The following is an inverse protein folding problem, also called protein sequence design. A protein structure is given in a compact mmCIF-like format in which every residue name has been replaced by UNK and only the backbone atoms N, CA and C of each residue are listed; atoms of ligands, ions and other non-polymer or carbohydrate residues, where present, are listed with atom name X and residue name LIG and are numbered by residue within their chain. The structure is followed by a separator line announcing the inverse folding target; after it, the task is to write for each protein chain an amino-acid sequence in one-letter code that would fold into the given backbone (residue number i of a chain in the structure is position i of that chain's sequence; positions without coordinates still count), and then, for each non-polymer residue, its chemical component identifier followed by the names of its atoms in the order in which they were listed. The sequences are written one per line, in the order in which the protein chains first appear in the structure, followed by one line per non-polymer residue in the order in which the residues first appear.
data_IF_239724611536
#
_entry.id   IF_239724611536
#
_cell.length_a   1.000
_cell.length_b   1.000
_cell.length_c   1.000
_cell.angle_alpha   90.00
_cell.angle_beta   90.00
_cell.angle_gamma   90.00
#
_symmetry.space_group_name_H-M   'P 1'
#
loop_
_entity.id
_entity.type
_entity.pdbx_description
1 polymer ?
#
# COMPACT_ATOMS: atom_id res chain seq x y z
N UNK A 1 -4.50 24.85 22.37
CA UNK A 1 -5.72 25.17 21.83
C UNK A 1 -6.23 25.83 23.13
N UNK A 2 -7.26 26.68 23.12
CA UNK A 2 -8.43 26.91 24.03
C UNK A 2 -9.27 25.78 24.10
N UNK A 3 -9.72 25.18 24.39
CA UNK A 3 -10.78 23.80 24.66
C UNK A 3 -10.73 22.59 23.90
N UNK A 4 -9.27 22.06 23.58
CA UNK A 4 -8.70 21.42 23.15
C UNK A 4 -8.88 21.51 21.18
N UNK A 5 -9.29 22.88 20.92
CA UNK A 5 -9.33 22.65 19.88
C UNK A 5 -11.58 22.74 18.93
N UNK A 6 -11.77 22.39 20.35
CA UNK A 6 -13.41 22.52 19.93
C UNK A 6 -14.11 23.38 20.11
N UNK A 7 -14.60 23.95 19.32
CA UNK A 7 -15.52 25.18 19.08
C UNK A 7 -17.00 24.80 18.46
N UNK A 8 -18.19 24.95 19.57
CA UNK A 8 -19.37 25.11 19.55
C UNK A 8 -20.18 25.93 18.69
N UNK A 9 -20.89 25.28 17.68
CA UNK A 9 -21.80 26.25 16.91
C UNK A 9 -23.21 26.19 17.12
N UNK A 10 -23.41 27.68 17.71
CA UNK A 10 -24.72 27.38 18.73
C UNK A 10 -25.50 28.67 18.13
N UNK A 11 -25.35 29.29 17.03
CA UNK A 11 -26.28 30.17 16.39
C UNK A 11 -26.50 29.94 15.22
N UNK A 12 -27.17 30.29 14.45
CA UNK A 12 -27.59 30.12 13.16
C UNK A 12 -27.37 31.56 12.04
N UNK A 13 -25.74 31.12 11.81
CA UNK A 13 -24.74 32.19 11.51
C UNK A 13 -23.66 31.22 10.43
N UNK A 14 -22.78 32.02 9.55
CA UNK A 14 -21.67 32.00 9.38
C UNK A 14 -20.62 32.11 10.66
N UNK A 15 -19.67 31.25 10.36
CA UNK A 15 -18.13 31.28 11.44
C UNK A 15 -17.56 31.03 10.46
N UNK A 16 -16.38 32.48 10.46
CA UNK A 16 -15.43 32.31 9.47
C UNK A 16 -14.54 31.82 10.74
N UNK A 17 -13.75 31.12 10.26
CA UNK A 17 -12.23 30.12 10.72
C UNK A 17 -11.21 30.65 10.12
N UNK A 18 -10.35 30.76 10.52
CA UNK A 18 -8.63 30.74 10.31
C UNK A 18 -7.45 29.66 10.85
N UNK A 19 -7.07 29.30 10.24
CA UNK A 19 -6.33 27.92 11.17
C UNK A 19 -5.01 28.13 10.29
N UNK A 20 -3.89 28.46 11.31
CA UNK A 20 -2.34 28.44 11.62
C UNK A 20 -1.83 27.06 11.46
N UNK A 21 -0.77 26.53 10.10
CA UNK A 21 0.15 25.93 10.84
C UNK A 21 1.85 26.08 10.02
N UNK A 22 2.30 26.67 11.87
CA UNK A 22 3.70 27.37 12.00
C UNK A 22 4.83 25.62 12.35
N UNK A 23 5.85 25.40 10.46
CA UNK A 23 7.04 24.64 11.41
C UNK A 23 7.85 25.48 12.54
N UNK A 24 8.60 24.29 12.96
CA UNK A 24 10.11 24.78 13.54
C UNK A 24 11.13 25.97 12.97
N UNK A 25 10.61 26.30 11.69
CA UNK A 25 12.17 26.82 11.35
C UNK A 25 10.88 28.41 10.73
N UNK A 26 9.79 28.34 11.22
CA UNK A 26 9.12 29.60 11.51
C UNK A 26 8.11 29.63 10.15
N UNK A 27 8.14 28.92 9.43
CA UNK A 27 7.48 29.18 7.65
C UNK A 27 6.04 28.57 8.50
N UNK A 28 5.11 29.46 7.92
CA UNK A 28 3.51 29.14 8.44
C UNK A 28 2.76 29.42 7.29
N UNK A 29 1.73 28.38 7.07
CA UNK A 29 0.50 28.41 6.60
C UNK A 29 -0.61 28.78 6.82
N UNK A 30 -1.06 29.49 6.22
CA UNK A 30 -2.86 29.63 6.61
C UNK A 30 -4.05 29.30 6.09
N UNK A 31 -4.84 28.62 6.79
CA UNK A 31 -6.40 28.17 5.97
C UNK A 31 -7.52 29.09 6.08
N UNK A 32 -8.07 29.12 5.08
CA UNK A 32 -9.39 30.17 5.58
C UNK A 32 -10.58 29.29 5.31
N UNK A 33 -11.66 29.18 6.41
CA UNK A 33 -12.74 28.06 5.82
C UNK A 33 -13.91 28.94 6.84
N UNK A 34 -14.99 28.86 6.18
CA UNK A 34 -16.33 28.88 6.40
C UNK A 34 -17.17 27.94 7.42
N UNK A 35 -17.82 27.82 8.30
CA UNK A 35 -18.69 26.82 8.86
C UNK A 35 -19.93 27.50 9.40
N UNK A 36 -21.36 27.24 8.03
CA UNK A 36 -22.71 27.83 8.59
C UNK A 36 -23.23 27.19 9.75
N UNK A 37 -23.35 27.76 10.93
CA UNK A 37 -24.16 26.96 11.88
C UNK A 37 -26.13 27.14 11.00
N UNK A 38 -26.66 25.83 11.64
CA UNK A 38 -27.95 25.66 10.98
C UNK A 38 -28.29 25.19 12.12
N UNK A 39 -29.75 25.84 12.60
CA UNK A 39 -30.37 25.41 13.79
C UNK A 39 -31.23 24.08 13.85
N UNK A 40 -31.76 24.20 12.24
CA UNK A 40 -32.32 23.05 11.47
C UNK A 40 -31.50 21.61 11.15
N UNK A 41 -30.26 22.06 11.14
CA UNK A 41 -29.65 20.38 11.31
C UNK A 41 -29.70 19.94 12.25
N UNK A 42 -30.29 18.47 12.22
CA UNK A 42 -30.83 17.13 12.86
C UNK A 42 -29.95 16.65 12.71
N UNK A 43 -29.03 16.44 13.76
CA UNK A 43 -27.76 15.33 13.93
C UNK A 43 -28.83 13.89 13.46
N UNK A 44 -28.99 13.31 12.96
CA UNK A 44 -29.48 12.20 12.60
C UNK A 44 -29.36 10.96 13.53
N UNK A 45 -30.33 10.79 14.54
CA UNK A 45 -29.97 10.04 15.91
C UNK A 45 -29.49 8.67 15.47
N UNK A 46 -30.12 8.03 14.11
CA UNK A 46 -29.69 6.77 13.59
C UNK A 46 -28.15 6.67 13.36
N UNK A 47 -27.47 7.70 13.01
CA UNK A 47 -25.73 7.88 13.05
C UNK A 47 -25.52 7.60 14.54
N UNK A 48 -26.22 7.85 15.47
CA UNK A 48 -25.44 7.92 16.80
C UNK A 48 -25.71 5.96 17.38
N UNK A 49 -26.73 5.09 17.33
CA UNK A 49 -26.93 3.74 17.21
C UNK A 49 -25.70 3.10 16.41
N UNK A 50 -25.87 3.48 15.38
CA UNK A 50 -24.48 2.66 14.09
C UNK A 50 -23.14 3.05 14.68
N UNK A 51 -22.53 3.80 15.48
CA UNK A 51 -21.27 3.86 16.26
C UNK A 51 -20.97 2.83 17.09
N UNK A 52 -19.33 2.70 16.22
CA UNK A 52 -18.79 1.86 17.19
C UNK A 52 -17.89 2.32 17.90
N UNK A 53 -17.43 1.86 18.88
CA UNK A 53 -16.63 2.72 20.46
C UNK A 53 -15.57 2.42 19.93
N UNK A 54 -14.24 3.40 19.79
CA UNK A 54 -13.07 3.09 19.74
C UNK A 54 -12.64 1.80 20.58
N UNK A 55 -12.57 1.87 21.39
CA UNK A 55 -12.38 0.33 22.53
C UNK A 55 -12.70 -0.84 21.99
N UNK A 56 -13.74 -0.88 21.24
CA UNK A 56 -14.61 -2.32 20.54
C UNK A 56 -14.10 -2.94 19.35
N UNK A 57 -14.22 -4.10 19.33
CA UNK A 57 -13.87 -4.84 17.85
C UNK A 57 -14.59 -4.22 16.74
N UNK A 58 -14.67 -4.31 16.17
CA UNK A 58 -15.62 -4.27 14.68
C UNK A 58 -15.33 -5.60 13.65
N UNK A 59 -16.38 -6.47 13.24
CA UNK A 59 -16.29 -7.22 11.81
C UNK A 59 -17.24 -6.75 11.36
N UNK A 60 -17.22 -6.94 9.48
CA UNK A 60 -17.77 -7.46 8.83
C UNK A 60 -17.31 -9.15 8.57
N UNK A 61 -18.39 -9.51 8.10
CA UNK A 61 -18.28 -11.13 7.88
C UNK A 61 -19.56 -11.22 6.89
N UNK A 62 -19.08 -11.66 5.79
CA UNK A 62 -19.76 -11.97 4.66
C UNK A 62 -19.49 -13.36 3.73
N UNK A 63 -20.13 -13.91 2.75
CA UNK A 63 -19.35 -14.93 1.81
C UNK A 63 -18.46 -14.99 1.01
N UNK A 64 -18.07 -13.33 0.75
CA UNK A 64 -17.33 -13.17 -0.39
C UNK A 64 -15.90 -11.98 0.50
N UNK A 65 -16.60 -11.66 1.64
CA UNK A 65 -15.48 -10.35 2.35
C UNK A 65 -15.51 -10.86 3.90
N UNK A 66 -14.63 -10.41 4.92
CA UNK A 66 -14.19 -10.38 5.66
C UNK A 66 -13.01 -9.00 6.05
N UNK A 67 -13.42 -8.81 6.59
CA UNK A 67 -13.24 -7.35 7.82
C UNK A 67 -12.88 -7.16 8.95
N UNK A 68 -11.95 -6.90 9.51
CA UNK A 68 -11.46 -7.27 11.26
C UNK A 68 -10.55 -5.81 11.65
N UNK A 69 -11.70 -5.00 12.52
CA UNK A 69 -10.93 -3.88 13.29
C UNK A 69 -10.40 -4.15 14.50
N UNK A 70 -9.51 -4.27 15.38
CA UNK A 70 -9.47 -4.28 16.55
C UNK A 70 -9.45 -3.31 17.48
N UNK A 71 -10.33 -3.16 18.92
CA UNK A 71 -9.90 -2.75 19.44
C UNK A 71 -8.92 -1.61 19.47
N UNK A 72 -9.40 -0.29 20.05
CA UNK A 72 -8.16 0.80 20.21
C UNK A 72 -7.66 0.56 19.09
N UNK A 73 -8.08 0.23 17.43
CA UNK A 73 -7.28 0.83 16.35
C UNK A 73 -7.71 2.13 15.97
N UNK A 74 -8.79 2.91 16.17
CA UNK A 74 -9.05 3.92 15.87
C UNK A 74 -8.95 5.00 17.20
N UNK A 75 -8.35 6.51 16.61
CA UNK A 75 -8.85 7.23 17.69
C UNK A 75 -9.92 7.54 18.41
N UNK A 76 -11.22 7.20 18.10
CA UNK A 76 -12.39 8.01 18.36
C UNK A 76 -13.32 7.17 18.01
N UNK A 77 -14.55 7.12 18.43
CA UNK A 77 -15.60 6.55 18.14
C UNK A 77 -16.21 6.86 16.85
N UNK A 78 -16.81 5.69 16.15
CA UNK A 78 -16.98 5.65 14.51
C UNK A 78 -17.80 5.30 13.81
N UNK A 79 -18.61 5.46 12.74
CA UNK A 79 -19.92 4.81 12.02
C UNK A 79 -19.36 4.12 11.19
N UNK A 80 -18.80 2.46 11.09
CA UNK A 80 -18.73 2.03 9.86
C UNK A 80 -19.71 1.86 8.69
N UNK A 81 -19.26 2.05 7.12
CA UNK A 81 -19.92 1.91 6.40
C UNK A 81 -19.23 1.05 5.40
N UNK A 82 -20.39 0.09 5.05
CA UNK A 82 -19.61 -1.29 4.14
C UNK A 82 -20.57 -0.96 2.98
N UNK A 83 -19.77 -0.88 1.40
CA UNK A 83 -20.10 -1.16 -0.06
C UNK A 83 -19.69 -2.11 -0.89
N UNK A 84 -20.58 -2.35 -1.69
CA UNK A 84 -20.05 -3.53 -2.31
C UNK A 84 -20.17 -2.77 -3.79
N UNK A 85 -19.56 -2.68 -4.62
CA UNK A 85 -19.54 -2.60 -6.00
C UNK A 85 -18.53 -3.10 -7.37
N UNK A 86 -18.62 -3.34 -8.64
CA UNK A 86 -18.11 -4.07 -9.77
C UNK A 86 -17.00 -3.07 -9.53
N UNK A 87 -15.86 -4.31 -9.40
CA UNK A 87 -14.37 -3.84 -9.93
C UNK A 87 -14.55 -3.37 -11.95
N UNK A 88 -14.24 -2.10 -11.82
CA UNK A 88 -14.48 -1.71 -13.00
C UNK A 88 -12.59 -1.69 -14.05
N UNK A 89 -11.69 -2.46 -13.26
CA UNK A 89 -10.53 -2.82 -13.87
C UNK A 89 -10.30 -4.00 -14.21
N UNK A 90 -10.42 -4.35 -15.48
CA UNK A 90 -9.74 -5.34 -16.04
C UNK A 90 -9.04 -6.59 -15.30
N UNK A 91 -8.78 -7.36 -15.63
CA UNK A 91 -8.41 -8.74 -14.20
C UNK A 91 -8.90 -8.42 -13.05
N UNK A 92 -9.88 -8.20 -12.49
CA UNK A 92 -10.17 -8.23 -11.43
C UNK A 92 -10.81 -9.39 -10.95
N UNK A 93 -10.80 -9.86 -9.97
CA UNK A 93 -10.71 -11.34 -9.27
C UNK A 93 -11.67 -11.51 -7.97
N UNK A 94 -12.50 -10.18 -7.87
CA UNK A 94 -13.07 -9.90 -6.64
C UNK A 94 -14.20 -8.75 -7.13
N UNK A 95 -15.57 -8.48 -6.27
CA UNK A 95 -15.99 -6.71 -6.00
C UNK A 95 -14.98 -6.41 -5.51
N UNK A 96 -15.11 -5.16 -5.64
CA UNK A 96 -14.46 -4.05 -4.62
C UNK A 96 -15.38 -3.42 -3.51
N UNK A 97 -14.96 -3.63 -2.67
CA UNK A 97 -15.20 -3.76 -1.46
C UNK A 97 -14.74 -2.80 -0.61
N UNK A 98 -15.69 -1.84 -0.33
CA UNK A 98 -15.31 -0.82 0.73
C UNK A 98 -15.67 -0.36 2.01
N UNK A 99 -14.59 -0.16 3.23
CA UNK A 99 -15.27 0.31 4.01
C UNK A 99 -14.66 1.69 4.47
N UNK A 100 -15.55 2.52 5.00
CA UNK A 100 -15.85 3.48 4.94
C UNK A 100 -15.67 3.87 6.70
N UNK A 101 -15.49 5.21 7.15
CA UNK A 101 -14.36 6.42 6.59
C UNK A 101 -13.41 6.43 5.79
N UNK A 102 -12.76 6.25 4.74
CA UNK A 102 -11.42 6.34 3.88
C UNK A 102 -10.65 7.48 5.01
N UNK A 103 -11.00 8.42 5.27
CA UNK A 103 -10.01 9.34 6.05
C UNK A 103 -9.74 9.27 7.90
N UNK A 104 -10.14 7.95 7.95
CA UNK A 104 -9.77 7.74 9.34
C UNK A 104 -8.93 6.53 9.61
N UNK A 105 -7.61 7.33 10.30
CA UNK A 105 -5.91 6.50 9.71
C UNK A 105 -6.34 4.76 11.47
N UNK A 106 -5.77 4.00 11.15
CA UNK A 106 -5.84 2.73 12.12
C UNK A 106 -4.43 2.71 12.49
N UNK A 107 -3.74 2.69 13.94
CA UNK A 107 -3.18 2.51 14.75
C UNK A 107 -2.52 1.20 14.39
N UNK A 108 -3.35 0.72 14.63
CA UNK A 108 -3.42 -1.05 14.78
C UNK A 108 -3.86 -1.89 13.42
N UNK A 109 -3.01 -2.75 12.66
CA UNK A 109 -3.05 -3.14 11.72
C UNK A 109 -4.71 -4.79 11.56
N UNK A 110 -5.30 -3.95 10.85
CA UNK A 110 -6.52 -4.66 10.48
C UNK A 110 -6.57 -6.02 9.28
N UNK A 111 -7.16 -7.15 9.48
CA UNK A 111 -7.50 -8.07 8.58
C UNK A 111 -7.95 -8.18 7.66
N UNK A 112 -7.91 -7.94 6.41
CA UNK A 112 -9.12 -8.23 5.39
C UNK A 112 -8.63 -9.51 4.45
N UNK A 113 -9.58 -10.27 4.29
CA UNK A 113 -10.02 -11.53 3.03
C UNK A 113 -11.18 -10.99 2.24
N UNK A 114 -10.62 -11.47 1.28
CA UNK A 114 -11.57 -11.59 0.00
C UNK A 114 -11.36 -12.82 -0.73
N UNK A 115 -12.79 -13.54 -1.18
CA UNK A 115 -12.91 -14.93 -1.75
C UNK A 115 -12.46 -14.58 -2.92
N UNK A 116 -11.97 -15.15 -3.96
CA UNK A 116 -11.47 -15.19 -5.28
C UNK A 116 -13.02 -15.80 -5.89
N UNK A 117 -13.19 -14.76 -6.59
CA UNK A 117 -14.18 -15.17 -7.53
C UNK A 117 -13.59 -15.64 -8.69
N UNK A 118 -14.07 -17.01 -9.56
CA UNK A 118 -13.92 -17.99 -10.85
C UNK A 118 -12.11 -18.50 -10.40
N UNK A 119 -11.99 -18.66 -9.41
CA UNK A 119 -10.63 -18.88 -8.86
C UNK A 119 -10.14 -20.00 -9.90
N UNK A 120 -9.43 -19.51 -11.25
CA UNK A 120 -8.71 -19.92 -12.35
C UNK A 120 -7.14 -20.38 -12.53
N UNK A 121 -6.65 -19.61 -11.43
CA UNK A 121 -4.94 -19.64 -11.66
C UNK A 121 -4.35 -20.85 -10.76
N UNK A 122 -3.61 -21.49 -11.54
CA UNK A 122 -2.76 -22.27 -11.01
C UNK A 122 -2.06 -22.06 -9.65
N UNK A 123 -1.28 -20.92 -10.34
CA UNK A 123 -0.57 -20.15 -9.44
C UNK A 123 -0.91 -19.53 -8.19
N UNK A 124 -1.40 -19.95 -7.21
CA UNK A 124 -2.07 -19.16 -6.38
C UNK A 124 -1.33 -17.84 -5.39
N UNK A 125 0.23 -18.11 -6.00
CA UNK A 125 0.62 -16.62 -5.37
C UNK A 125 1.19 -15.67 -6.19
N UNK A 126 0.15 -15.74 -7.24
CA UNK A 126 -0.12 -14.59 -8.30
C UNK A 126 -0.96 -13.82 -7.70
N UNK A 127 -2.16 -14.17 -6.86
CA UNK A 127 -3.27 -13.24 -6.48
C UNK A 127 -2.65 -12.37 -5.32
N UNK A 128 -3.17 -11.12 -5.01
CA UNK A 128 -3.30 -10.63 -4.28
C UNK A 128 -3.96 -9.06 -3.77
N UNK A 129 -4.48 -8.84 -2.61
CA UNK A 129 -5.29 -7.74 -2.50
C UNK A 129 -4.60 -6.29 -3.00
N UNK A 130 -5.32 -5.65 -3.79
CA UNK A 130 -4.88 -4.23 -3.76
C UNK A 130 -5.79 -3.09 -2.81
N UNK A 131 -5.49 -2.20 -2.34
CA UNK A 131 -5.62 -1.08 -2.03
C UNK A 131 -6.05 -0.31 -3.14
N UNK A 132 -7.54 -0.11 -3.80
CA UNK A 132 -7.65 0.92 -4.61
C UNK A 132 -8.45 1.67 -3.86
N UNK A 133 -8.10 2.58 -2.87
CA UNK A 133 -8.85 3.83 -2.00
C UNK A 133 -8.52 5.11 -3.23
N UNK A 134 -9.50 6.08 -3.49
CA UNK A 134 -9.12 7.15 -4.61
C UNK A 134 -8.33 7.89 -3.56
N UNK A 135 -7.33 8.24 -4.44
CA UNK A 135 -6.52 9.60 -4.00
C UNK A 135 -6.40 10.42 -4.58
N UNK A 136 -6.98 11.68 -4.43
CA UNK A 136 -7.03 13.15 -4.94
C UNK A 136 -7.56 12.91 -6.06
N UNK A 137 -8.99 11.89 -6.27
CA UNK A 137 -9.69 11.69 -7.21
C UNK A 137 -9.87 10.87 -8.33
N UNK A 138 -8.09 10.11 -8.01
CA UNK A 138 -7.54 9.30 -8.97
C UNK A 138 -7.14 8.18 -8.56
N UNK A 139 -7.70 6.46 -8.72
CA UNK A 139 -7.55 5.21 -8.06
C UNK A 139 -6.24 4.89 -8.34
N UNK A 140 -5.41 4.68 -7.48
CA UNK A 140 -3.75 3.70 -7.65
C UNK A 140 -4.15 2.41 -7.04
N UNK A 141 -3.90 1.03 -7.75
CA UNK A 141 -3.89 -0.14 -6.92
C UNK A 141 -2.45 -0.05 -6.49
N UNK A 142 -2.42 -0.58 -4.86
CA UNK A 142 -1.47 -0.89 -4.64
C UNK A 142 -1.25 -1.80 -3.50
N UNK A 143 -0.35 -2.59 -3.96
CA UNK A 143 -0.13 -4.06 -3.51
C UNK A 143 -0.16 -4.13 -1.92
N UNK A 144 -0.74 -5.12 -1.25
CA UNK A 144 -0.80 -5.16 0.66
C UNK A 144 0.09 -7.20 -0.26
N UNK A 145 0.78 -6.94 1.13
CA UNK A 145 1.50 -8.08 1.56
C UNK A 145 0.37 -9.06 1.89
N UNK A 146 0.13 -10.65 0.89
CA UNK A 146 -1.08 -11.60 1.00
C UNK A 146 -0.59 -12.59 1.02
N UNK A 147 -1.65 -13.51 1.76
CA UNK A 147 -1.51 -14.68 1.46
C UNK A 147 -2.97 -15.56 0.73
N UNK A 148 -2.67 -16.90 0.44
CA UNK A 148 -3.94 -17.44 -0.17
C UNK A 148 -4.15 -18.57 0.80
N UNK A 149 -5.44 -18.97 0.82
CA UNK A 149 -5.66 -20.05 1.10
C UNK A 149 -7.20 -20.57 0.92
N UNK A 150 -6.97 -21.98 0.63
CA UNK A 150 -8.85 -22.09 0.13
C UNK A 150 -9.67 -20.69 -0.48
N UNK A 151 -9.57 -20.84 -1.38
CA UNK A 151 -10.31 -19.47 -2.69
C UNK A 151 -9.77 -17.83 -1.90
N UNK A 152 -9.72 -17.34 -0.32
CA UNK A 152 -9.56 -16.61 0.18
C UNK A 152 -8.14 -15.95 -0.08
N UNK A 153 -8.35 -14.55 -0.48
CA UNK A 153 -6.76 -13.90 -0.04
C UNK A 153 -7.08 -13.16 0.89
N UNK A 154 -5.81 -13.29 1.87
CA UNK A 154 -5.76 -12.34 3.11
C UNK A 154 -4.59 -11.41 3.85
N UNK A 155 -4.92 -10.34 4.03
CA UNK A 155 -4.00 -8.98 4.23
C UNK A 155 -3.92 -8.47 5.51
N UNK A 156 -3.07 -7.99 5.46
CA UNK A 156 -3.60 -6.95 6.57
C UNK A 156 -3.47 -5.60 6.42
N UNK A 157 -3.82 -4.31 6.34
CA UNK A 157 -4.08 -3.23 6.60
C UNK A 157 -4.11 -2.17 7.19
N UNK A 158 -3.69 -0.77 7.39
CA UNK A 158 -4.00 0.31 8.21
C UNK A 158 -4.73 1.20 8.09
N UNK A 159 -5.63 0.74 6.97
CA UNK A 159 -6.41 2.00 6.64
C UNK A 159 -7.93 1.44 6.22
N UNK A 160 -8.53 2.40 6.25
CA UNK A 160 -9.78 2.00 6.20
C UNK A 160 -9.87 2.54 4.56
N UNK A 161 -10.83 1.77 3.51
CA UNK A 161 -10.32 1.95 2.35
C UNK A 161 -11.05 0.98 1.36
N UNK A 162 -10.87 0.94 -0.33
CA UNK A 162 -11.91 0.22 -1.23
C UNK A 162 -10.52 -0.88 -1.52
N UNK A 163 -10.88 -1.69 -1.32
CA UNK A 163 -10.17 -3.53 -1.78
C UNK A 163 -10.81 -4.34 -2.71
N UNK A 164 -9.64 -5.18 -3.60
CA UNK A 164 -10.13 -5.28 -4.75
C UNK A 164 -8.80 -6.93 -4.96
N UNK A 165 -9.36 -7.80 -5.31
CA UNK A 165 -8.45 -8.73 -5.94
C UNK A 165 -7.84 -9.16 -6.81
N UNK A 166 -6.65 -8.39 -7.72
CA UNK A 166 -5.93 -8.57 -8.41
C UNK A 166 -4.95 -10.03 -8.50
N UNK A 167 -4.56 -9.69 -10.01
CA UNK A 167 -3.24 -10.85 -10.31
C UNK A 167 -2.06 -10.06 -10.90
N UNK A 168 -0.81 -10.57 -10.40
CA UNK A 168 0.28 -9.98 -10.90
C UNK A 168 0.88 -11.49 -11.32
N UNK A 169 1.27 -11.34 -12.86
CA UNK A 169 1.99 -12.45 -13.68
C UNK A 169 3.46 -12.19 -13.76
N UNK A 170 3.46 -10.64 -14.37
CA UNK A 170 4.88 -9.81 -14.94
C UNK A 170 5.76 -9.98 -14.16
N UNK A 171 7.25 -10.98 -14.60
CA UNK A 171 8.17 -10.58 -13.60
C UNK A 171 8.93 -9.46 -13.86
N UNK A 172 9.39 -8.53 -13.16
CA UNK A 172 10.58 -7.79 -12.67
C UNK A 172 11.21 -7.41 -14.34
N UNK A 173 11.52 -6.05 -14.56
CA UNK A 173 12.51 -6.29 -15.84
C UNK A 173 13.85 -5.51 -14.99
N UNK A 174 14.77 -6.67 -14.99
CA UNK A 174 16.27 -5.99 -15.20
C UNK A 174 17.08 -5.31 -16.01
N UNK A 175 17.29 -4.13 -16.07
CA UNK A 175 18.56 -2.98 -16.72
C UNK A 175 19.91 -2.96 -16.40
N UNK A 176 20.76 -3.64 -17.35
CA UNK A 176 22.22 -3.63 -16.71
C UNK A 176 22.87 -1.91 -16.88
N UNK A 177 22.93 -1.04 -15.55
CA UNK A 177 23.61 -0.02 -15.82
C UNK A 177 25.15 0.17 -16.20
N UNK A 178 25.65 -1.38 -15.83
CA UNK A 178 27.03 -1.34 -16.36
C UNK A 178 28.19 -0.86 -15.17
N UNK A 179 29.17 -0.67 -15.29
CA UNK A 179 30.14 -0.43 -14.01
C UNK A 179 30.64 0.83 -13.78
N UNK A 180 29.93 1.47 -12.42
CA UNK A 180 30.90 3.22 -12.88
C UNK A 180 30.88 3.09 -11.37
N UNK A 181 32.04 4.09 -10.38
CA UNK A 181 31.87 4.35 -9.89
C UNK A 181 32.62 3.38 -8.96
N UNK A 182 33.24 2.11 -9.20
CA UNK A 182 33.56 1.34 -8.52
C UNK A 182 32.38 0.78 -7.86
N UNK A 183 31.55 0.71 -8.88
CA UNK A 183 30.01 -0.78 -8.41
C UNK A 183 29.80 -0.68 -9.95
N UNK A 184 29.30 -2.19 -9.95
CA UNK A 184 28.51 -2.85 -10.98
C UNK A 184 26.89 -2.61 -10.15
N UNK A 185 26.20 -1.90 -11.35
CA UNK A 185 24.82 -1.60 -10.92
C UNK A 185 23.97 -2.22 -11.48
N UNK A 186 22.43 -2.26 -11.61
CA UNK A 186 21.23 -2.80 -11.86
C UNK A 186 20.20 -1.70 -11.73
N UNK A 187 18.87 -1.56 -12.60
CA UNK A 187 18.13 -0.97 -12.42
C UNK A 187 17.04 -2.15 -12.39
N UNK A 188 16.19 -2.56 -11.26
CA UNK A 188 15.56 -3.07 -10.91
C UNK A 188 13.60 -2.99 -10.88
N UNK A 189 12.85 -2.90 -11.90
CA UNK A 189 12.04 -2.30 -11.97
C UNK A 189 10.41 -3.30 -12.07
N UNK A 190 9.26 -3.13 -11.04
CA UNK A 190 8.58 -4.12 -11.53
C UNK A 190 7.38 -2.99 -11.63
N UNK A 191 5.88 -3.70 -12.24
CA UNK A 191 4.74 -2.37 -12.13
C UNK A 191 3.53 -2.87 -11.58
N UNK A 192 3.46 -3.67 -10.90
CA UNK A 192 2.39 -3.99 -10.25
C UNK A 192 2.56 -4.72 -8.41
N UNK A 193 3.17 -5.51 -8.25
CA UNK A 193 3.12 -6.36 -7.02
C UNK A 193 4.18 -5.79 -6.53
N UNK A 194 5.67 -5.17 -6.97
CA UNK A 194 6.86 -4.46 -6.52
C UNK A 194 7.79 -5.63 -6.05
N UNK A 195 9.22 -5.19 -6.48
CA UNK A 195 10.13 -6.01 -6.19
C UNK A 195 10.16 -6.52 -4.51
N UNK A 196 10.12 -7.87 -4.89
CA UNK A 196 10.49 -8.58 -2.65
C UNK A 196 11.97 -8.50 -2.86
N UNK A 197 12.53 -9.10 -3.95
CA UNK A 197 14.08 -9.22 -3.32
C UNK A 197 15.06 -9.74 -4.44
N UNK A 198 16.14 -9.48 -4.40
CA UNK A 198 16.97 -10.05 -5.68
C UNK A 198 18.16 -10.68 -5.19
N UNK A 199 18.95 -11.27 -6.00
CA UNK A 199 20.48 -11.91 -6.00
C UNK A 199 21.33 -11.93 -6.76
N UNK A 200 22.55 -11.57 -6.33
CA UNK A 200 23.47 -11.54 -7.74
C UNK A 200 24.85 -12.86 -7.30
N UNK A 201 25.10 -13.17 -7.97
CA UNK A 201 26.20 -14.14 -8.39
C UNK A 201 27.12 -13.87 -9.05
N UNK A 202 28.50 -13.84 -9.08
CA UNK A 202 29.56 -13.13 -9.95
C UNK A 202 30.46 -15.13 -10.25
N UNK A 203 30.77 -15.46 -10.94
CA UNK A 203 31.52 -16.69 -11.33
C UNK A 203 31.21 -17.35 -10.77
N UNK A 204 29.77 -17.73 -9.72
CA UNK A 204 28.78 -18.52 -9.64
C UNK A 204 28.89 -18.58 -7.80
N UNK A 205 29.72 -17.47 -7.42
CA UNK A 205 29.67 -17.51 -6.14
C UNK A 205 28.78 -16.02 -5.79
N UNK A 206 28.05 -16.26 -4.80
CA UNK A 206 27.33 -15.13 -4.34
C UNK A 206 27.67 -13.98 -3.63
N UNK A 207 26.77 -12.58 -4.30
CA UNK A 207 27.43 -11.09 -3.95
C UNK A 207 26.16 -10.80 -3.49
N UNK A 208 26.58 -9.79 -2.55
CA UNK A 208 25.46 -9.06 -2.08
C UNK A 208 25.47 -7.71 -2.57
N UNK A 209 23.79 -7.41 -3.41
CA UNK A 209 23.77 -5.98 -3.92
C UNK A 209 23.36 -5.24 -2.52
N UNK A 210 23.30 -3.67 -2.47
CA UNK A 210 22.54 -2.95 -1.71
C UNK A 210 21.24 -2.13 -2.71
N UNK A 211 20.12 -2.36 -2.16
CA UNK A 211 18.86 -1.94 -2.12
C UNK A 211 19.10 -0.34 -2.65
N UNK A 212 19.04 0.61 -3.38
CA UNK A 212 18.36 1.95 -3.40
C UNK A 212 17.15 1.58 -3.70
N UNK A 213 16.03 2.12 -2.93
CA UNK A 213 14.76 1.56 -3.20
C UNK A 213 14.14 2.97 -3.43
N UNK A 214 15.02 4.11 -3.71
CA UNK A 214 14.72 5.70 -4.21
C UNK A 214 14.29 5.63 -5.88
N UNK A 215 15.97 5.13 -5.90
CA UNK A 215 15.99 4.78 -7.93
C UNK A 215 15.69 3.65 -8.20
N UNK A 216 15.51 2.58 -7.48
CA UNK A 216 15.44 1.30 -7.94
C UNK A 216 16.46 0.87 -8.41
N UNK A 217 17.57 1.01 -7.81
CA UNK A 217 18.91 0.26 -8.16
C UNK A 217 19.78 -0.27 -6.91
N UNK A 218 20.18 -1.43 -7.42
CA UNK A 218 20.73 -2.83 -6.94
C UNK A 218 22.17 -2.21 -7.24
N UNK A 219 23.31 -2.11 -6.33
CA UNK A 219 24.61 -1.63 -6.38
C UNK A 219 25.21 -2.94 -5.55
N UNK A 220 26.52 -3.70 -7.03
CA UNK A 220 27.18 -3.99 -5.64
C UNK A 220 28.83 -3.12 -5.71
N UNK A 221 29.07 -3.08 -4.60
CA UNK A 221 30.79 -2.66 -4.37
C UNK A 221 31.36 -3.62 -4.76
N UNK A 222 32.40 -3.33 -5.75
CA UNK A 222 33.43 -4.05 -6.56
C UNK A 222 34.12 -4.52 -5.66
N UNK A 223 34.37 -5.44 -5.35
CA UNK A 223 35.81 -6.42 -4.65
C UNK A 223 36.37 -7.16 -5.57
N UNK A 224 37.95 -7.26 -5.65
CA UNK A 224 38.90 -7.47 -6.76
C UNK A 224 39.13 -9.07 -6.26
N UNK A 225 38.60 -9.75 -5.58
CA UNK A 225 38.59 -10.78 -5.02
C UNK A 225 37.98 -11.83 -5.54
N UNK A 226 36.63 -11.20 -5.85
CA UNK A 226 35.51 -11.91 -6.53
C UNK A 226 34.98 -11.45 -7.72
N UNK A 227 35.70 -10.12 -8.46
CA UNK A 227 35.41 -9.05 -9.78
C UNK A 227 36.67 -8.96 -9.51
N UNK A 228 37.21 -9.49 -10.37
CA UNK A 228 38.56 -8.82 -10.79
C UNK A 228 39.15 -7.60 -12.14
N UNK A 229 39.82 -7.33 -12.31
CA UNK A 229 40.43 -6.58 -13.28
C UNK A 229 40.98 -7.33 -14.63
N UNK A 230 40.75 -6.79 -15.79
CA UNK A 230 41.41 -7.75 -17.10
C UNK A 230 40.91 -9.17 -17.23
N UNK A 231 39.78 -9.24 -16.67
CA UNK A 231 39.14 -10.85 -16.43
C UNK A 231 37.74 -10.48 -17.19
N UNK A 232 37.45 -12.10 -17.72
CA UNK A 232 35.64 -11.86 -18.18
C UNK A 232 35.08 -12.54 -16.84
N UNK A 233 34.00 -12.15 -16.34
CA UNK A 233 33.21 -12.71 -15.52
C UNK A 233 31.91 -12.99 -16.12
N UNK A 234 31.76 -14.09 -15.38
CA UNK A 234 29.69 -14.32 -15.46
C UNK A 234 28.80 -14.07 -14.50
N UNK A 235 28.25 -12.72 -14.65
CA UNK A 235 27.17 -12.44 -13.79
C UNK A 235 25.72 -12.81 -14.25
N UNK A 236 25.37 -13.77 -13.12
CA UNK A 236 24.32 -13.46 -13.29
C UNK A 236 23.13 -12.87 -11.69
N UNK A 237 22.24 -11.95 -12.12
CA UNK A 237 21.19 -11.55 -11.30
C UNK A 237 20.05 -11.82 -11.64
N UNK A 238 19.33 -11.97 -10.66
CA UNK A 238 17.96 -12.71 -9.94
C UNK A 238 17.07 -11.76 -9.41
N UNK A 239 15.91 -11.78 -10.23
CA UNK A 239 14.59 -10.57 -9.34
C UNK A 239 13.44 -11.18 -8.83
N UNK A 240 12.93 -10.80 -7.55
CA UNK A 240 11.46 -11.61 -7.20
C UNK A 240 10.78 -10.56 -7.23
N UNK A 241 9.50 -11.02 -7.46
CA UNK A 241 8.54 -9.45 -7.40
C UNK A 241 8.00 -10.53 -6.00
N UNK A 242 6.68 -9.54 -5.56
CA UNK A 242 5.88 -10.14 -4.31
C UNK A 242 5.30 -11.05 -4.77
N UNK A 243 4.37 -11.28 -6.02
CA UNK A 243 4.09 -12.36 -6.36
C UNK A 243 4.68 -13.69 -6.57
N UNK A 244 5.80 -14.10 -6.73
CA UNK A 244 6.47 -14.86 -6.96
C UNK A 244 7.12 -14.87 -8.81
N UNK A 245 7.10 -13.96 -9.26
CA UNK A 245 7.32 -13.89 -10.65
C UNK A 245 9.15 -13.59 -10.78
N UNK A 246 9.73 -14.83 -11.25
CA UNK A 246 11.28 -14.00 -11.15
C UNK A 246 11.56 -13.96 -12.99
N UNK A 247 12.79 -13.08 -12.50
CA UNK A 247 13.74 -12.38 -13.62
C UNK A 247 15.13 -13.02 -13.68
N UNK A 248 15.73 -13.78 -14.73
CA UNK A 248 17.30 -13.79 -14.25
C UNK A 248 17.74 -13.05 -15.58
N UNK A 249 18.91 -12.04 -15.70
CA UNK A 249 19.73 -11.52 -16.18
C UNK A 249 21.07 -12.56 -15.95
N UNK A 250 21.47 -12.81 -17.40
CA UNK A 250 22.93 -13.26 -16.76
C UNK A 250 23.79 -12.52 -18.58
N UNK A 251 24.93 -12.27 -18.35
CA UNK A 251 25.68 -11.59 -18.59
C UNK A 251 27.64 -12.56 -18.68
N UNK A 252 28.38 -12.05 -19.46
CA UNK A 252 29.62 -12.16 -19.39
C UNK A 252 30.14 -10.85 -19.80
N UNK A 253 30.73 -10.06 -18.57
CA UNK A 253 31.02 -8.74 -18.64
C UNK A 253 32.83 -8.97 -18.75
N UNK A 254 33.58 -8.04 -19.43
CA UNK A 254 35.12 -8.02 -19.13
C UNK A 254 35.01 -6.74 -18.32
N UNK A 255 35.92 -7.32 -17.26
CA UNK A 255 35.97 -5.59 -16.37
C UNK A 255 37.60 -6.16 -15.92
#
# INVERSE_FOLDING_TARGET
AVNDGIVDIDEERDYNFKYELSDLYGNTETCFFTIRGDKNSRIDETLRQSMVGFDAPFEIKGDNFSFQVPANATYEDWAPVYDVQVCDKAGCYSAKHTVSPQYLPLDKACRISIRVDNDTLSQKTQYYIADATPRRGKVRYSYLNTSYSDGWVSAKCTTLGSYVVLRDSIPPTITPLGVSGGELRFKVVDKESGVNFFKGEIDGKFVVFQSDCKDNIARYRIDDSVFARGKRHHVRFTAIDNCRNVRVYESSILF
#
